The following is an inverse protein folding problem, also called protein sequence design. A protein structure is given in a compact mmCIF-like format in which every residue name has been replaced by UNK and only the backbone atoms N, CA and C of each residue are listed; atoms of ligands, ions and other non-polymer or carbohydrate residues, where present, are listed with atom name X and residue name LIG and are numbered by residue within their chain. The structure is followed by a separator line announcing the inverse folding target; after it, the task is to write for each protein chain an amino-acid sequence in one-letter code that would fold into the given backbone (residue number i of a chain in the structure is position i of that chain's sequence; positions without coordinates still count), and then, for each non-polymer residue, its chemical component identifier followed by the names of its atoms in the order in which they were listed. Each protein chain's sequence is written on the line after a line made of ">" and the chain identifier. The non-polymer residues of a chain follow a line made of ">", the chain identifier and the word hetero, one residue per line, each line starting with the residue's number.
data_IF_907302630302
#
_entry.id   IF_907302630302
#
_cell.length_a   1.000
_cell.length_b   1.000
_cell.length_c   1.000
_cell.angle_alpha   90.00
_cell.angle_beta   90.00
_cell.angle_gamma   90.00
#
_symmetry.space_group_name_H-M   'P 1'
#
loop_
_entity.id
_entity.type
_entity.pdbx_description
1 polymer ?
#
# COMPACT_ATOMS: atom_id res chain seq x y z
N UNK A 1 27.40 18.18 23.50
CA UNK A 1 27.62 16.66 22.67
C UNK A 1 28.72 16.17 22.41
N UNK A 2 28.65 14.95 23.31
CA UNK A 2 29.73 14.23 23.82
C UNK A 2 30.54 13.94 22.21
N UNK A 3 31.94 13.84 22.44
CA UNK A 3 32.25 13.22 20.70
C UNK A 3 32.99 12.17 21.08
N UNK A 4 33.16 11.52 20.02
CA UNK A 4 33.88 10.00 19.65
C UNK A 4 34.97 10.21 20.36
N UNK A 5 35.80 11.48 20.07
CA UNK A 5 36.94 12.00 20.37
C UNK A 5 37.21 11.16 22.30
N UNK A 6 36.53 12.57 23.11
CA UNK A 6 36.05 11.79 24.60
C UNK A 6 35.68 10.39 25.09
N UNK A 7 35.06 9.72 24.12
CA UNK A 7 34.77 7.87 23.76
C UNK A 7 35.97 7.45 24.27
N UNK A 8 37.06 7.82 23.33
CA UNK A 8 37.90 7.01 22.82
C UNK A 8 39.46 7.80 23.83
N UNK A 9 38.97 8.48 24.75
CA UNK A 9 39.77 9.30 26.01
C UNK A 9 39.13 8.62 27.25
N UNK A 10 37.97 8.41 27.42
CA UNK A 10 37.60 7.51 28.46
C UNK A 10 37.60 6.37 28.29
N UNK A 11 37.91 5.55 27.36
CA UNK A 11 37.92 4.26 27.06
C UNK A 11 39.63 3.93 27.09
N UNK A 12 40.37 4.39 26.90
CA UNK A 12 41.77 4.47 26.69
C UNK A 12 42.46 3.84 25.26
N UNK A 13 41.57 4.49 24.60
CA UNK A 13 41.97 3.46 22.81
C UNK A 13 41.92 4.70 22.26
N UNK A 14 42.20 4.39 20.67
CA UNK A 14 42.16 5.36 19.49
C UNK A 14 40.63 5.35 19.06
N UNK A 15 40.63 6.86 18.83
CA UNK A 15 38.76 6.99 17.75
C UNK A 15 39.12 6.16 16.46
N UNK A 16 40.02 5.30 16.34
CA UNK A 16 39.90 4.55 15.20
C UNK A 16 39.21 3.20 15.90
N UNK A 17 39.94 2.73 17.00
CA UNK A 17 39.03 1.83 17.72
C UNK A 17 37.93 1.68 17.91
N UNK A 18 37.29 2.81 18.17
CA UNK A 18 35.87 3.31 18.89
C UNK A 18 35.05 3.41 17.75
N UNK A 19 35.95 3.50 16.30
CA UNK A 19 35.12 3.08 15.08
C UNK A 19 34.75 2.49 14.64
N UNK A 20 35.70 1.19 14.98
CA UNK A 20 36.17 -0.23 14.49
C UNK A 20 34.63 -1.07 15.60
N UNK A 21 34.77 -0.32 16.96
CA UNK A 21 33.87 -1.16 17.74
C UNK A 21 32.70 -0.94 17.43
N UNK A 22 32.09 0.17 16.97
CA UNK A 22 30.53 1.02 16.72
C UNK A 22 30.47 0.29 14.96
N UNK A 23 31.10 0.10 14.16
CA UNK A 23 31.00 -0.45 12.84
C UNK A 23 30.96 -1.68 12.42
N UNK A 24 31.40 -2.32 13.57
CA UNK A 24 31.75 -3.80 13.73
C UNK A 24 32.64 -4.59 12.46
N UNK A 25 33.67 -3.66 11.83
CA UNK A 25 34.59 -4.06 10.93
C UNK A 25 36.00 -3.88 11.74
N UNK A 26 36.69 -5.34 11.18
CA UNK A 26 37.61 -5.56 12.09
C UNK A 26 37.99 -6.30 13.18
N UNK A 27 38.97 -7.07 13.41
CA UNK A 27 39.53 -7.38 14.77
C UNK A 27 39.28 -6.49 15.86
N UNK A 28 38.52 -6.98 16.81
CA UNK A 28 38.29 -6.16 18.29
C UNK A 28 38.28 -7.01 19.16
N UNK A 29 39.32 -6.92 20.16
CA UNK A 29 39.01 -7.75 21.19
C UNK A 29 37.91 -7.78 22.12
N UNK A 30 37.22 -8.62 22.74
CA UNK A 30 35.94 -8.39 23.91
C UNK A 30 35.83 -7.46 24.61
N UNK A 31 36.95 -7.67 25.02
CA UNK A 31 37.79 -6.56 26.54
C UNK A 31 37.59 -5.12 25.95
N UNK A 32 38.28 -4.92 24.84
CA UNK A 32 38.27 -3.80 24.32
C UNK A 32 37.26 -3.60 23.84
N UNK A 33 35.76 -3.48 23.42
CA UNK A 33 34.68 -3.74 23.18
C UNK A 33 33.50 -3.00 24.38
N UNK A 34 33.70 -4.15 25.58
CA UNK A 34 33.14 -3.62 26.62
C UNK A 34 33.76 -2.43 27.43
N UNK A 35 34.64 -1.96 27.32
CA UNK A 35 35.68 -0.74 27.47
C UNK A 35 34.94 0.45 26.81
N UNK A 36 34.80 0.51 25.57
CA UNK A 36 34.10 1.36 24.92
C UNK A 36 32.78 1.38 24.87
N UNK A 37 31.91 0.38 24.99
CA UNK A 37 30.42 0.59 25.40
C UNK A 37 30.24 1.22 26.92
N UNK A 38 31.23 1.12 27.60
CA UNK A 38 31.05 1.38 29.13
C UNK A 38 31.53 3.09 28.99
N UNK A 39 32.45 3.19 28.37
CA UNK A 39 32.40 4.79 27.94
C UNK A 39 31.69 5.41 27.14
N UNK A 40 31.14 4.96 26.09
CA UNK A 40 29.83 5.47 25.37
C UNK A 40 28.79 5.58 26.70
N UNK A 41 27.93 4.94 27.64
CA UNK A 41 26.79 4.57 28.14
C UNK A 41 27.46 5.97 29.31
N UNK A 42 28.93 6.39 29.76
CA UNK A 42 29.44 7.04 30.74
C UNK A 42 29.37 8.62 30.20
N UNK A 43 29.37 8.32 28.74
CA UNK A 43 29.89 9.82 28.07
C UNK A 43 28.30 10.36 27.51
N UNK A 44 27.20 9.37 27.63
CA UNK A 44 25.70 9.88 27.00
C UNK A 44 26.34 9.95 25.48
N UNK A 45 27.06 9.33 24.92
CA UNK A 45 27.48 9.52 22.98
C UNK A 45 26.84 8.90 22.32
N UNK A 46 25.99 9.57 21.77
CA UNK A 46 25.47 8.99 20.28
C UNK A 46 26.01 9.18 19.06
N UNK A 47 26.30 7.65 18.24
CA UNK A 47 27.04 8.04 17.09
C UNK A 47 25.91 8.97 16.09
N UNK A 48 27.13 9.59 15.48
CA UNK A 48 26.36 10.56 14.57
C UNK A 48 25.96 9.63 13.37
N UNK A 49 25.00 9.09 12.84
CA UNK A 49 24.44 8.91 12.07
C UNK A 49 24.16 8.90 10.90
N UNK A 50 24.50 10.15 10.53
CA UNK A 50 24.69 10.98 8.91
C UNK A 50 26.36 10.98 9.01
N UNK A 51 26.82 10.89 10.04
CA UNK A 51 28.54 10.81 9.83
C UNK A 51 28.73 9.58 10.06
N UNK A 52 28.14 8.33 10.10
CA UNK A 52 28.73 7.13 9.68
C UNK A 52 28.13 6.76 7.97
N UNK A 53 26.91 7.61 7.83
CA UNK A 53 26.54 7.29 6.29
C UNK A 53 27.31 8.18 5.55
N UNK A 54 27.69 9.18 5.37
CA UNK A 54 28.78 9.62 4.64
C UNK A 54 29.92 8.74 4.73
N UNK A 55 30.54 8.22 5.81
CA UNK A 55 31.89 7.55 5.82
C UNK A 55 31.93 5.92 5.23
N UNK A 56 30.22 5.72 5.08
CA UNK A 56 29.97 4.21 4.23
C UNK A 56 29.16 4.54 2.87
N UNK A 57 29.09 5.38 2.69
CA UNK A 57 28.14 6.05 1.34
C UNK A 57 26.65 5.08 1.42
N UNK A 58 26.43 4.14 2.73
CA UNK A 58 25.13 3.67 3.27
C UNK A 58 24.62 4.11 4.43
N UNK A 59 23.31 4.72 3.79
CA UNK A 59 22.25 5.09 5.30
C UNK A 59 22.13 4.15 5.66
N UNK A 60 21.26 2.77 5.18
CA UNK A 60 20.41 1.59 5.82
C UNK A 60 19.16 2.38 5.60
N UNK A 61 19.08 3.20 4.99
CA UNK A 61 17.42 3.54 5.14
C UNK A 61 16.47 3.98 3.70
N UNK A 62 15.27 2.81 3.48
CA UNK A 62 14.32 3.16 2.57
C UNK A 62 13.11 4.40 3.00
N UNK A 63 13.04 4.93 1.72
CA UNK A 63 12.02 5.96 1.71
C UNK A 63 10.80 5.21 1.09
N UNK A 64 9.65 6.23 1.84
CA UNK A 64 8.73 5.68 1.31
C UNK A 64 7.31 6.88 1.07
N UNK A 65 6.87 7.04 0.00
CA UNK A 65 5.80 8.15 -0.87
C UNK A 65 4.60 7.72 -0.84
N UNK A 66 3.58 8.12 0.02
CA UNK A 66 2.68 7.68 -0.05
C UNK A 66 1.50 9.06 0.29
N UNK A 67 0.60 9.03 -0.79
CA UNK A 67 0.23 10.01 -0.32
C UNK A 67 -1.49 10.34 0.87
N UNK A 68 -1.02 11.37 1.44
CA UNK A 68 -1.96 11.13 3.03
C UNK A 68 -3.56 10.93 3.09
N UNK A 69 -4.31 10.90 1.57
CA UNK A 69 -5.47 10.29 1.28
C UNK A 69 -5.84 8.75 1.64
N UNK A 70 -4.48 8.11 1.11
CA UNK A 70 -4.57 6.57 1.77
C UNK A 70 -4.38 6.16 3.61
N UNK A 71 -3.86 7.54 4.34
CA UNK A 71 -3.10 7.14 5.82
C UNK A 71 -4.99 6.47 6.94
N UNK A 72 -6.20 6.82 6.49
CA UNK A 72 -7.19 6.78 6.91
C UNK A 72 -7.68 5.31 6.97
N UNK A 73 -7.02 4.27 5.48
CA UNK A 73 -8.00 3.16 5.35
C UNK A 73 -6.90 2.10 5.65
N UNK A 74 -7.24 0.53 6.05
CA UNK A 74 -6.24 -0.60 6.78
C UNK A 74 -5.63 -0.78 5.76
N UNK A 75 -6.05 -0.66 4.21
CA UNK A 75 -5.08 -0.67 3.48
C UNK A 75 -3.29 -0.37 3.55
N UNK A 76 -3.56 0.64 3.69
CA UNK A 76 -2.38 1.66 4.28
C UNK A 76 -1.35 1.14 5.56
N UNK A 77 -2.60 1.11 6.66
CA UNK A 77 -1.71 0.26 7.91
C UNK A 77 -1.43 -1.15 7.95
N UNK A 78 -1.93 -1.87 6.56
CA UNK A 78 -1.24 -3.03 6.31
C UNK A 78 0.43 -3.18 5.28
N UNK A 79 0.16 -1.93 4.51
CA UNK A 79 1.43 -1.98 3.81
C UNK A 79 2.45 -1.36 4.55
N UNK A 80 2.37 -0.09 5.28
CA UNK A 80 3.25 0.12 6.48
C UNK A 80 3.43 -0.71 7.22
N UNK A 81 2.84 -1.43 8.25
CA UNK A 81 3.36 -2.62 9.27
C UNK A 81 4.12 -3.41 8.12
N UNK A 82 3.90 -3.99 7.41
CA UNK A 82 4.60 -5.24 6.33
C UNK A 82 6.06 -4.37 5.71
N UNK A 83 5.98 -2.96 5.34
CA UNK A 83 7.03 -2.74 4.73
C UNK A 83 8.40 -2.36 5.70
N UNK A 84 7.46 -2.29 7.46
CA UNK A 84 8.25 -1.72 7.97
C UNK A 84 9.35 -2.91 8.42
N UNK A 85 8.35 -3.96 8.88
CA UNK A 85 8.95 -5.88 9.38
C UNK A 85 9.86 -6.57 8.36
N UNK A 86 9.52 -6.05 7.39
CA UNK A 86 10.47 -6.65 6.14
C UNK A 86 11.96 -5.96 6.00
N UNK A 87 11.78 -4.43 5.97
CA UNK A 87 12.70 -3.70 6.29
C UNK A 87 13.70 -3.85 7.50
N UNK A 88 13.08 -3.89 8.38
CA UNK A 88 13.93 -4.45 9.66
C UNK A 88 14.36 -5.46 9.73
N UNK A 89 13.64 -6.75 9.79
CA UNK A 89 14.56 -7.89 9.34
C UNK A 89 15.65 -8.08 8.39
N UNK A 90 15.76 -7.27 7.06
CA UNK A 90 16.91 -6.63 6.88
C UNK A 90 17.87 -5.69 7.36
N UNK A 91 18.06 -4.82 8.13
CA UNK A 91 18.49 -4.18 9.10
C UNK A 91 18.29 -3.07 8.61
N UNK A 92 17.72 -2.62 7.94
CA UNK A 92 17.12 -1.31 7.15
C UNK A 92 16.24 -0.58 7.93
N UNK A 93 15.86 0.46 7.93
CA UNK A 93 14.96 1.58 8.34
C UNK A 93 14.00 2.57 7.02
N UNK A 94 12.86 2.59 7.87
CA UNK A 94 11.83 2.76 7.05
C UNK A 94 11.99 4.40 7.34
N UNK A 95 11.42 5.45 5.81
CA UNK A 95 11.26 6.78 6.11
C UNK A 95 10.30 7.00 5.81
N UNK A 96 8.71 7.07 6.20
CA UNK A 96 7.70 7.29 5.51
C UNK A 96 7.84 8.61 5.41
N UNK A 97 7.35 9.15 3.83
CA UNK A 97 6.84 11.13 3.84
C UNK A 97 5.45 11.25 2.89
N UNK A 98 4.86 11.97 3.55
CA UNK A 98 3.94 12.48 2.87
C UNK A 98 3.80 12.92 1.08
N UNK A 99 3.57 12.26 0.07
CA UNK A 99 3.48 12.48 -1.62
C UNK A 99 2.50 13.91 -1.49
N UNK A 100 1.08 14.23 -0.87
CA UNK A 100 0.23 15.54 -0.68
C UNK A 100 -0.62 15.02 -1.70
N UNK A 101 -0.57 16.31 -2.89
CA UNK A 101 -1.98 16.02 -3.51
C UNK A 101 -1.80 16.58 -5.21
N UNK A 102 -0.65 16.96 -5.74
CA UNK A 102 0.34 16.95 -6.43
C UNK A 102 1.19 15.93 -7.28
N UNK A 103 1.59 15.73 -8.67
CA UNK A 103 2.98 15.40 -9.13
C UNK A 103 4.15 15.96 -8.81
N UNK A 104 3.91 17.25 -8.91
CA UNK A 104 5.18 17.86 -8.59
C UNK A 104 5.42 17.89 -6.78
N UNK A 105 4.31 17.74 -5.99
CA UNK A 105 4.63 17.47 -4.37
C UNK A 105 5.13 15.77 -4.32
N UNK A 106 4.48 14.62 -5.28
CA UNK A 106 5.16 13.86 -4.79
C UNK A 106 6.50 13.52 -5.52
N UNK A 107 6.93 14.50 -6.66
CA UNK A 107 8.47 14.79 -6.92
C UNK A 107 9.26 15.19 -5.77
N UNK A 108 8.58 16.39 -5.39
CA UNK A 108 9.54 17.00 -4.01
C UNK A 108 9.53 16.15 -3.05
N UNK A 109 8.61 15.06 -2.28
CA UNK A 109 8.89 14.44 -1.33
C UNK A 109 10.22 13.12 -1.95
N UNK A 110 9.93 12.60 -3.26
CA UNK A 110 11.02 11.73 -3.47
C UNK A 110 12.67 12.36 -3.45
N UNK A 111 12.73 13.35 -3.93
CA UNK A 111 14.34 14.29 -3.95
C UNK A 111 14.02 14.86 -2.26
N UNK A 112 13.49 15.10 -1.19
CA UNK A 112 13.55 15.03 0.21
C UNK A 112 14.15 13.65 0.64
N UNK A 113 13.31 12.87 0.34
CA UNK A 113 14.27 11.48 0.63
C UNK A 113 15.78 11.27 0.13
N UNK A 114 15.63 11.60 -1.23
CA UNK A 114 17.21 11.79 -1.42
C UNK A 114 18.13 12.50 -1.24
N UNK A 115 17.76 13.30 -0.65
CA UNK A 115 18.65 14.81 -0.19
C UNK A 115 18.63 13.94 1.67
N UNK A 116 17.86 13.33 2.01
CA UNK A 116 18.23 12.83 3.58
C UNK A 116 18.90 11.24 3.27
N UNK A 117 19.95 11.32 2.02
CA UNK A 117 20.12 9.96 1.66
C UNK A 117 20.02 8.33 1.77
N UNK A 118 18.19 8.54 1.62
CA UNK A 118 18.07 7.16 1.30
C UNK A 118 18.80 6.47 0.48
N UNK A 119 18.96 5.00 0.80
CA UNK A 119 19.52 4.03 -0.38
C UNK A 119 18.92 4.28 -1.87
N UNK A 120 17.47 4.03 -1.37
CA UNK A 120 16.50 3.53 -2.08
C UNK A 120 15.08 4.35 -1.95
N UNK A 121 14.26 3.85 -3.03
CA UNK A 121 12.65 5.07 -2.60
C UNK A 121 11.50 3.97 -3.35
N UNK A 122 10.98 3.69 -2.46
CA UNK A 122 9.34 3.09 -2.70
C UNK A 122 8.37 4.32 -2.63
N UNK A 123 7.69 4.48 -4.40
CA UNK A 123 6.52 5.50 -4.36
C UNK A 123 5.34 4.47 -4.79
N UNK A 124 4.25 5.05 -3.65
CA UNK A 124 2.78 4.88 -4.22
C UNK A 124 2.22 5.92 -4.91
N UNK A 125 2.39 6.10 -6.00
CA UNK A 125 2.19 7.83 -6.71
C UNK A 125 0.51 7.58 -6.84
N UNK A 126 0.08 8.57 -6.85
CA UNK A 126 -1.66 8.60 -7.20
C UNK A 126 -1.57 10.11 -8.36
N UNK A 127 -1.24 10.63 -8.12
CA UNK A 127 -0.65 12.14 -9.23
C UNK A 127 0.42 12.11 -10.71
N UNK A 128 1.32 11.39 -10.65
CA UNK A 128 1.94 10.92 -11.34
C UNK A 128 1.40 10.26 -12.08
N UNK A 129 2.03 10.63 -13.98
CA UNK A 129 1.77 10.02 -15.22
C UNK A 129 3.06 8.63 -15.23
N UNK A 130 2.42 8.21 -16.18
CA UNK A 130 3.39 6.97 -16.53
C UNK A 130 4.52 7.54 -16.92
N UNK A 131 4.72 8.43 -17.62
CA UNK A 131 5.88 9.00 -18.22
C UNK A 131 6.81 9.90 -17.28
N UNK A 132 6.16 10.29 -16.14
CA UNK A 132 6.97 11.18 -15.63
C UNK A 132 7.62 10.48 -14.58
N UNK A 133 6.97 9.13 -14.18
CA UNK A 133 7.34 8.22 -13.36
C UNK A 133 8.68 7.29 -13.73
N UNK A 134 8.36 6.89 -15.02
CA UNK A 134 9.69 6.06 -16.07
C UNK A 134 10.70 7.44 -16.10
N UNK A 135 10.66 8.93 -16.02
CA UNK A 135 11.52 9.49 -16.88
C UNK A 135 12.41 9.66 -14.97
N UNK A 136 11.53 9.85 -13.67
CA UNK A 136 12.20 9.71 -12.73
C UNK A 136 13.02 8.24 -12.28
N UNK A 137 12.97 7.11 -12.70
CA UNK A 137 13.48 6.24 -12.64
C UNK A 137 14.22 6.11 -13.41
N UNK A 138 14.59 6.65 -14.78
CA UNK A 138 15.63 6.82 -15.25
C UNK A 138 17.17 7.95 -14.92
N UNK A 139 16.16 9.25 -14.70
CA UNK A 139 17.33 10.01 -14.02
C UNK A 139 17.76 9.83 -12.51
N UNK A 140 17.64 8.76 -11.64
CA UNK A 140 18.18 8.89 -10.37
C UNK A 140 18.58 7.54 -10.57
N UNK A 141 19.91 7.80 -9.59
CA UNK A 141 21.06 6.52 -9.25
C UNK A 141 20.25 5.68 -8.78
N UNK A 142 20.02 5.83 -7.61
CA UNK A 142 19.01 5.07 -6.22
C UNK A 142 18.37 4.50 -7.14
N UNK A 143 18.05 2.90 -6.65
CA UNK A 143 16.67 2.56 -6.94
C UNK A 143 15.65 2.96 -6.45
N UNK A 144 14.38 3.29 -7.42
CA UNK A 144 13.22 3.54 -7.33
C UNK A 144 12.15 2.52 -7.85
N UNK A 145 11.31 2.44 -6.58
CA UNK A 145 10.04 1.35 -7.28
C UNK A 145 8.71 2.01 -6.90
N UNK A 146 8.11 1.67 -8.12
CA UNK A 146 6.86 1.96 -8.21
C UNK A 146 5.70 1.04 -7.69
N UNK A 147 4.70 1.28 -6.84
CA UNK A 147 3.96 0.31 -6.64
C UNK A 147 2.39 1.08 -6.90
N UNK A 148 1.54 -0.24 -7.54
CA UNK A 148 0.32 0.25 -8.12
C UNK A 148 0.40 0.81 -8.97
N UNK A 149 1.44 1.07 -10.07
CA UNK A 149 1.38 1.47 -11.54
C UNK A 149 2.01 0.69 -12.26
N UNK A 150 1.56 0.30 -13.70
CA UNK A 150 2.19 -0.28 -14.60
C UNK A 150 3.40 1.11 -15.79
N UNK A 151 4.52 0.86 -15.19
CA UNK A 151 5.24 1.72 -16.07
C UNK A 151 5.21 0.94 -17.82
N UNK A 152 5.75 1.76 -18.72
CA UNK A 152 5.94 1.22 -20.29
C UNK A 152 7.56 1.28 -20.20
N UNK A 153 8.63 1.70 -19.84
CA UNK A 153 10.02 1.77 -19.79
C UNK A 153 10.76 0.45 -18.93
N UNK A 154 10.09 1.21 -17.36
CA UNK A 154 11.12 0.61 -16.54
C UNK A 154 10.27 -0.67 -15.89
N UNK A 155 10.08 -1.77 -16.71
CA UNK A 155 8.43 -2.71 -16.12
C UNK A 155 9.63 -3.14 -14.74
N UNK A 156 10.69 -3.41 -14.70
CA UNK A 156 11.36 -3.79 -13.56
C UNK A 156 10.88 -3.65 -11.81
N UNK A 157 11.27 -1.96 -12.27
CA UNK A 157 10.68 -0.97 -11.39
C UNK A 157 9.63 -0.74 -10.99
N UNK A 158 8.77 -1.57 -11.36
CA UNK A 158 7.27 -1.61 -11.06
C UNK A 158 6.37 -3.27 -10.70
N UNK A 159 5.66 -2.45 -9.95
CA UNK A 159 4.62 -3.85 -9.22
C UNK A 159 3.46 -3.47 -9.05
N UNK A 160 2.48 -4.32 -9.61
CA UNK A 160 1.10 -3.56 -10.22
C UNK A 160 -0.22 -5.03 -9.34
N UNK A 161 -1.23 -4.33 -9.22
CA UNK A 161 -2.48 -5.76 -8.83
C UNK A 161 -3.29 -5.11 -10.51
N UNK A 162 -4.10 -6.89 -10.08
CA UNK A 162 -5.14 -6.46 -11.69
C UNK A 162 -6.62 -6.52 -10.80
N UNK A 163 -6.44 -5.23 -10.56
CA UNK A 163 -7.70 -4.48 -9.57
C UNK A 163 -9.10 -4.52 -11.06
N UNK A 164 -8.93 -4.81 -12.37
CA UNK A 164 -9.88 -4.71 -13.54
C UNK A 164 -9.89 -6.11 -13.07
N UNK A 165 -9.29 -7.25 -13.20
CA UNK A 165 -9.47 -8.66 -12.81
C UNK A 165 -10.56 -8.73 -11.65
N UNK A 166 -9.63 -7.97 -10.64
CA UNK A 166 -10.56 -8.36 -9.65
C UNK A 166 -12.03 -7.80 -9.26
N UNK A 167 -11.97 -6.65 -10.05
CA UNK A 167 -13.84 -6.05 -9.99
C UNK A 167 -14.19 -7.16 -10.74
N UNK A 168 -13.84 -7.30 -11.82
CA UNK A 168 -14.41 -8.33 -12.77
C UNK A 168 -14.81 -9.47 -11.94
N UNK A 169 -13.67 -9.91 -11.50
CA UNK A 169 -14.39 -11.48 -10.62
C UNK A 169 -15.43 -10.81 -9.41
N UNK A 170 -15.46 -9.69 -9.13
CA UNK A 170 -16.22 -9.79 -7.79
C UNK A 170 -18.21 -10.04 -8.30
N UNK A 171 -17.63 -9.14 -9.60
CA UNK A 171 -19.34 -8.41 -10.46
C UNK A 171 -19.27 -9.98 -11.18
N UNK A 172 -18.66 -10.64 -11.57
CA UNK A 172 -19.04 -12.15 -12.09
C UNK A 172 -19.49 -13.24 -11.23
N UNK A 173 -19.35 -12.86 -10.11
CA UNK A 173 -19.56 -14.15 -8.77
C UNK A 173 -21.16 -13.29 -8.30
N UNK A 174 -21.21 -12.21 -8.24
CA UNK A 174 -22.75 -11.89 -8.19
C UNK A 174 -23.95 -12.59 -9.25
N UNK A 175 -23.18 -12.90 -10.71
CA UNK A 175 -23.64 -12.56 -11.81
C UNK A 175 -23.94 -14.08 -12.07
N UNK A 176 -23.05 -15.18 -11.85
CA UNK A 176 -23.12 -16.43 -11.93
C UNK A 176 -23.85 -16.80 -10.33
N UNK A 177 -24.17 -16.24 -9.48
CA UNK A 177 -25.47 -16.50 -8.20
C UNK A 177 -26.76 -16.02 -8.85
N UNK A 178 -27.30 -15.06 -10.01
CA UNK A 178 -28.23 -14.54 -10.54
C UNK A 178 -29.02 -13.38 -10.56
N UNK A 179 -27.52 -12.89 -9.93
CA UNK A 179 -28.19 -11.17 -9.83
C UNK A 179 -27.74 -10.44 -11.21
N UNK A 180 -28.57 -9.35 -11.52
CA UNK A 180 -28.91 -8.82 -12.94
C UNK A 180 -28.41 -7.57 -12.67
N UNK A 181 -29.67 -7.08 -11.44
CA UNK A 181 -29.22 -5.25 -11.00
C UNK A 181 -28.44 -5.66 -10.10
N UNK A 182 -27.43 -5.00 -10.48
CA UNK A 182 -26.28 -5.07 -9.29
C UNK A 182 -25.62 -3.09 -9.45
N UNK A 183 -25.31 -2.95 -8.29
CA UNK A 183 -24.85 -1.51 -8.13
C UNK A 183 -23.79 -1.70 -8.02
N UNK A 184 -22.98 -0.18 -7.64
CA UNK A 184 -21.31 -0.14 -7.85
C UNK A 184 -21.08 1.01 -7.02
N UNK A 185 -20.65 1.11 -6.18
CA UNK A 185 -19.90 2.15 -5.40
C UNK A 185 -18.31 2.46 -5.90
N UNK A 186 -17.99 3.69 -6.66
CA UNK A 186 -16.63 3.84 -7.11
C UNK A 186 -16.25 4.70 -5.90
N UNK A 187 -14.45 4.19 -5.77
CA UNK A 187 -13.83 5.29 -5.05
C UNK A 187 -13.52 6.69 -6.04
N UNK A 188 -12.77 7.37 -5.29
CA UNK A 188 -12.80 8.48 -6.24
C UNK A 188 -11.88 8.28 -7.60
N UNK A 189 -12.47 9.05 -8.28
CA UNK A 189 -12.42 8.98 -9.94
C UNK A 189 -11.22 9.91 -10.26
N UNK A 190 -10.58 10.03 -9.33
CA UNK A 190 -8.84 10.79 -9.31
C UNK A 190 -7.65 9.58 -9.87
N UNK A 191 -8.50 8.64 -8.74
CA UNK A 191 -7.34 7.29 -8.27
C UNK A 191 -7.60 6.15 -9.69
N UNK A 192 -6.58 6.07 -10.36
CA UNK A 192 -6.63 4.67 -11.39
C UNK A 192 -7.03 3.51 -11.16
N UNK A 193 -6.77 3.35 -9.56
CA UNK A 193 -7.22 1.95 -9.36
C UNK A 193 -8.89 1.98 -9.14
N UNK A 194 -9.82 3.25 -8.85
CA UNK A 194 -11.29 3.69 -8.98
C UNK A 194 -12.20 3.13 -10.67
N UNK A 195 -10.78 3.93 -11.43
CA UNK A 195 -11.32 3.68 -12.59
C UNK A 195 -10.82 2.01 -13.61
N UNK A 196 -9.84 1.64 -12.77
CA UNK A 196 -9.46 0.02 -13.24
C UNK A 196 -10.82 -0.92 -12.29
N UNK A 197 -11.25 -0.45 -11.05
CA UNK A 197 -12.16 -1.55 -10.38
C UNK A 197 -13.47 -0.96 -11.58
N UNK A 198 -14.06 -0.07 -11.76
CA UNK A 198 -15.26 0.56 -12.29
C UNK A 198 -15.16 -0.36 -13.90
N UNK A 199 -14.05 -0.40 -14.76
CA UNK A 199 -13.96 -0.62 -15.71
C UNK A 199 -13.92 -2.52 -15.78
N UNK A 200 -12.95 -3.20 -14.68
CA UNK A 200 -13.79 -4.51 -14.12
C UNK A 200 -15.20 -4.82 -14.44
N UNK A 201 -16.10 -3.76 -13.36
CA UNK A 201 -17.55 -3.94 -13.30
C UNK A 201 -18.24 -3.78 -14.53
N UNK A 202 -17.84 -3.24 -15.51
CA UNK A 202 -18.57 -2.76 -16.45
C UNK A 202 -18.27 -4.03 -17.60
N UNK A 203 -17.45 -4.52 -17.84
CA UNK A 203 -16.73 -5.79 -18.15
C UNK A 203 -17.43 -6.94 -17.83
N UNK A 204 -17.22 -7.08 -16.52
CA UNK A 204 -18.42 -8.48 -16.27
C UNK A 204 -19.72 -8.53 -16.64
N UNK A 205 -20.52 -7.44 -16.44
CA UNK A 205 -21.90 -7.11 -17.10
C UNK A 205 -21.86 -7.24 -18.37
N UNK A 206 -21.17 -6.61 -18.98
CA UNK A 206 -20.97 -7.26 -21.01
C UNK A 206 -20.59 -8.09 -21.06
N UNK A 207 -19.68 -9.04 -20.54
CA UNK A 207 -19.51 -10.27 -21.15
C UNK A 207 -20.25 -11.34 -20.33
N UNK A 208 -21.12 -10.82 -19.61
CA UNK A 208 -22.65 -12.09 -19.26
C UNK A 208 -23.62 -11.28 -19.65
N UNK A 209 -23.84 -10.12 -21.29
CA UNK A 209 -24.88 -9.51 -22.19
C UNK A 209 -25.91 -8.47 -20.72
N UNK A 210 -25.49 -8.03 -20.11
CA UNK A 210 -26.16 -7.66 -19.16
C UNK A 210 -26.17 -5.67 -19.64
N UNK A 211 -26.91 -4.94 -19.32
CA UNK A 211 -26.65 -3.51 -19.12
C UNK A 211 -25.93 -2.44 -18.56
N UNK A 212 -24.84 -2.23 -19.13
CA UNK A 212 -24.44 -1.39 -17.80
C UNK A 212 -25.54 0.11 -17.68
N UNK A 213 -25.89 0.24 -16.65
CA UNK A 213 -26.76 1.70 -16.18
C UNK A 213 -26.02 2.14 -15.66
N UNK A 214 -25.29 4.02 -15.79
CA UNK A 214 -25.03 4.79 -14.74
C UNK A 214 -25.89 4.97 -13.97
N UNK A 215 -26.76 4.84 -13.59
CA UNK A 215 -28.02 5.10 -12.33
C UNK A 215 -27.71 3.77 -11.29
N UNK A 216 -27.13 2.82 -11.84
CA UNK A 216 -26.69 1.74 -10.95
C UNK A 216 -25.26 1.86 -10.20
N UNK A 217 -24.67 3.25 -11.03
CA UNK A 217 -22.98 3.35 -10.41
C UNK A 217 -23.29 4.57 -9.40
N UNK A 218 -22.78 4.83 -8.22
CA UNK A 218 -22.48 5.66 -7.06
C UNK A 218 -21.07 5.83 -7.20
N UNK A 219 -20.61 7.55 -6.71
CA UNK A 219 -19.46 7.44 -6.97
C UNK A 219 -19.10 8.24 -5.14
N UNK A 220 -17.80 7.33 -4.72
CA UNK A 220 -17.47 7.47 -2.98
C UNK A 220 -16.27 8.21 -3.23
N UNK A 221 -15.72 8.00 -1.74
CA UNK A 221 -14.19 8.54 -1.61
C UNK A 221 -13.63 7.51 -0.97
N UNK A 222 -13.75 6.33 -0.84
CA UNK A 222 -12.54 5.71 0.24
C UNK A 222 -13.12 5.53 1.95
N UNK A 223 -14.23 5.59 1.95
CA UNK A 223 -14.75 6.37 3.93
C UNK A 223 -16.17 5.90 4.00
N UNK A 224 -16.15 5.22 4.99
CA UNK A 224 -17.34 4.59 5.32
C UNK A 224 -19.02 5.63 5.00
N UNK A 225 -18.41 7.06 5.46
CA UNK A 225 -19.90 8.06 4.91
C UNK A 225 -20.07 8.09 3.78
N UNK A 226 -18.27 8.06 2.57
CA UNK A 226 -19.42 8.41 1.53
C UNK A 226 -19.95 6.83 0.86
N UNK A 227 -19.41 5.86 1.49
CA UNK A 227 -20.57 4.92 1.12
C UNK A 227 -21.49 4.99 1.40
N UNK A 228 -21.78 5.37 2.63
CA UNK A 228 -23.40 5.34 3.55
C UNK A 228 -24.07 6.39 2.20
N UNK A 229 -23.79 7.84 2.09
CA UNK A 229 -23.92 8.42 1.15
C UNK A 229 -24.34 7.66 -0.43
N UNK A 230 -23.31 7.24 -1.02
CA UNK A 230 -23.51 6.64 -2.47
C UNK A 230 -24.69 5.85 -2.24
N UNK A 231 -24.77 4.70 -1.08
CA UNK A 231 -26.17 3.97 -0.88
C UNK A 231 -27.60 4.49 -0.85
N UNK A 232 -27.48 5.90 -0.32
CA UNK A 232 -29.14 6.04 0.15
C UNK A 232 -28.84 7.01 -1.13
N UNK A 233 -27.93 7.24 -2.07
CA UNK A 233 -28.17 8.00 -3.49
C UNK A 233 -28.87 6.93 -4.47
N UNK A 234 -28.17 5.73 -4.26
CA UNK A 234 -28.89 4.44 -4.89
C UNK A 234 -30.41 3.84 -4.74
N UNK A 235 -30.95 3.84 -3.18
CA UNK A 235 -31.60 3.52 -2.78
C UNK A 235 -32.83 4.83 -3.00
N UNK A 236 -32.63 6.16 -3.43
CA UNK A 236 -33.17 6.97 -4.29
C UNK A 236 -33.81 7.09 -5.23
N UNK A 237 -32.79 6.01 -6.02
CA UNK A 237 -33.09 6.25 -7.55
C UNK A 237 -34.58 5.00 -8.01
N UNK A 238 -34.70 5.27 -9.40
CA UNK A 238 -35.71 4.57 -9.92
C UNK A 238 -35.85 2.69 -10.19
N UNK A 239 -34.35 2.56 -10.03
CA UNK A 239 -34.20 1.13 -10.24
C UNK A 239 -33.92 0.56 -9.10
N UNK A 240 -34.60 -0.43 -8.81
CA UNK A 240 -34.01 -1.35 -7.46
C UNK A 240 -32.87 -2.38 -8.13
N UNK A 241 -31.68 -2.93 -6.86
CA UNK A 241 -30.53 -3.36 -6.84
C UNK A 241 -30.90 -4.39 -6.10
N UNK A 242 -30.26 -5.77 -6.58
CA UNK A 242 -30.26 -6.80 -5.60
C UNK A 242 -28.79 -7.60 -5.22
N UNK A 243 -28.07 -6.44 -5.79
CA UNK A 243 -26.81 -6.55 -5.29
C UNK A 243 -25.87 -5.40 -5.63
N UNK A 244 -24.63 -4.94 -4.50
CA UNK A 244 -24.02 -3.89 -4.03
C UNK A 244 -22.31 -4.20 -4.39
N UNK A 245 -21.78 -3.70 -5.20
CA UNK A 245 -20.33 -4.03 -4.97
C UNK A 245 -19.75 -2.76 -4.69
N UNK A 246 -18.77 -2.41 -2.89
CA UNK A 246 -18.12 -1.45 -2.85
C UNK A 246 -16.78 -1.11 -3.18
N UNK A 247 -16.39 -0.38 -3.72
CA UNK A 247 -14.68 -0.32 -4.37
C UNK A 247 -14.11 -0.40 -2.84
N UNK A 248 -14.08 -0.14 -2.23
CA UNK A 248 -13.30 -1.20 -0.28
C UNK A 248 -14.09 -1.08 0.27
N UNK A 249 -13.59 -1.89 1.66
CA UNK A 249 -14.78 -2.57 3.02
C UNK A 249 -15.17 -1.06 3.42
N UNK A 250 -14.43 -0.29 3.49
CA UNK A 250 -14.71 0.53 4.06
C UNK A 250 -16.53 1.74 3.90
N UNK A 251 -16.01 1.77 2.60
CA UNK A 251 -17.36 2.08 1.68
C UNK A 251 -18.53 1.21 1.82
N UNK A 252 -18.47 -0.27 2.26
CA UNK A 252 -18.87 -1.44 2.18
C UNK A 252 -19.90 -1.82 3.77
N UNK A 253 -19.19 -1.33 4.51
CA UNK A 253 -19.22 -0.83 5.94
C UNK A 253 -20.72 0.13 5.91
N UNK A 254 -20.13 1.30 5.16
CA UNK A 254 -20.93 2.64 4.93
C UNK A 254 -22.31 1.98 4.71
N UNK A 255 -21.95 1.37 3.53
CA UNK A 255 -23.21 0.54 2.43
C UNK A 255 -24.27 -0.21 3.41
N UNK A 256 -23.54 -0.94 4.23
CA UNK A 256 -24.28 -2.03 4.62
C UNK A 256 -25.20 -1.59 5.87
N UNK A 257 -24.39 -0.38 6.59
CA UNK A 257 -25.36 0.45 7.98
C UNK A 257 -26.59 1.27 7.12
N UNK A 258 -26.21 1.52 5.87
CA UNK A 258 -27.74 2.32 4.80
C UNK A 258 -28.58 1.65 5.07
N UNK A 259 -28.10 0.44 4.16
CA UNK A 259 -28.83 -0.84 3.65
C UNK A 259 -30.00 -1.22 5.53
N UNK A 260 -29.29 -1.51 6.25
CA UNK A 260 -30.27 -1.62 7.49
C UNK A 260 -31.27 -0.92 7.94
N UNK A 261 -30.39 0.49 8.00
CA UNK A 261 -31.27 1.64 8.33
C UNK A 261 -32.38 1.97 7.51
N UNK A 262 -32.28 1.77 6.17
CA UNK A 262 -33.18 1.81 5.28
C UNK A 262 -34.42 0.16 5.01
N UNK A 263 -34.27 -0.49 6.49
CA UNK A 263 -34.82 -1.85 6.27
C UNK A 263 -34.81 -2.99 5.80
N UNK A 264 -33.72 -3.04 5.03
CA UNK A 264 -32.84 -4.00 3.78
C UNK A 264 -31.56 -4.78 4.35
N UNK A 265 -32.36 -5.73 4.58
CA UNK A 265 -31.35 -6.82 5.11
C UNK A 265 -30.09 -7.48 4.18
N UNK A 266 -28.95 -7.47 4.75
CA UNK A 266 -27.44 -7.98 4.23
C UNK A 266 -27.67 -9.70 4.26
N UNK A 267 -27.56 -10.75 3.59
CA UNK A 267 -27.90 -10.42 2.26
C UNK A 267 -28.75 -11.05 1.86
N UNK A 268 -29.92 -10.96 2.47
CA UNK A 268 -31.39 -11.18 2.35
C UNK A 268 -32.18 -10.52 1.32
N UNK A 269 -32.22 -9.40 1.12
CA UNK A 269 -32.51 -8.16 0.54
C UNK A 269 -31.33 -8.21 -0.53
N UNK A 270 -30.05 -7.67 -0.06
CA UNK A 270 -29.14 -6.52 -1.09
C UNK A 270 -27.79 -7.31 -0.55
N UNK A 271 -27.36 -8.31 -1.46
CA UNK A 271 -26.03 -9.03 -1.76
C UNK A 271 -25.16 -8.10 -1.74
N UNK A 272 -23.83 -8.04 -0.68
CA UNK A 272 -22.56 -7.09 -0.33
C UNK A 272 -21.01 -7.86 -0.93
N UNK A 273 -20.63 -6.75 -1.71
CA UNK A 273 -19.32 -7.15 -1.77
C UNK A 273 -18.41 -5.90 -1.97
N UNK A 274 -17.33 -6.33 -1.05
CA UNK A 274 -16.21 -5.11 -0.62
C UNK A 274 -14.49 -5.23 -1.18
N UNK A 275 -13.57 -4.56 -0.84
CA UNK A 275 -12.76 -4.78 -1.56
C UNK A 275 -11.41 -4.58 0.07
N UNK A 276 -10.47 -4.95 -0.21
CA UNK A 276 -9.36 -5.16 0.82
C UNK A 276 -9.48 -6.37 2.17
N UNK A 277 -10.31 -6.93 1.96
CA UNK A 277 -10.31 -7.90 3.02
C UNK A 277 -9.94 -7.43 4.34
N UNK A 278 -10.45 -6.28 4.56
CA UNK A 278 -10.03 -5.60 6.21
C UNK A 278 -10.05 -6.67 7.25
N UNK A 279 -9.75 -6.73 8.45
CA UNK A 279 -9.71 -7.65 9.19
C UNK A 279 -10.74 -7.76 9.99
N UNK A 280 -11.54 -6.59 10.14
CA UNK A 280 -12.65 -6.10 10.76
C UNK A 280 -13.89 -6.70 9.79
N UNK A 281 -13.76 -6.96 8.67
CA UNK A 281 -14.81 -7.90 7.64
C UNK A 281 -15.20 -9.18 7.54
N UNK A 282 -14.65 -9.69 8.66
CA UNK A 282 -14.54 -10.93 9.06
C UNK A 282 -15.73 -11.28 10.55
N UNK A 283 -16.08 -10.19 11.03
CA UNK A 283 -16.41 -9.63 12.44
C UNK A 283 -17.96 -8.70 12.07
N UNK A 284 -17.94 -8.46 10.73
CA UNK A 284 -19.31 -7.85 10.59
C UNK A 284 -20.69 -8.44 10.86
N UNK A 285 -21.59 -8.36 11.05
CA UNK A 285 -23.23 -9.18 10.81
C UNK A 285 -23.91 -8.85 9.73
N UNK A 286 -23.79 -9.44 8.54
CA UNK A 286 -23.12 -10.58 7.89
C UNK A 286 -22.03 -10.18 7.98
N UNK A 287 -21.11 -11.40 7.80
CA UNK A 287 -19.50 -11.13 7.30
C UNK A 287 -19.10 -10.84 6.20
N UNK A 288 -18.56 -10.03 5.78
CA UNK A 288 -18.05 -9.12 4.36
C UNK A 288 -17.38 -10.41 3.42
N UNK A 289 -18.06 -11.00 2.50
CA UNK A 289 -17.69 -10.94 1.70
C UNK A 289 -16.71 -10.10 0.61
N UNK A 290 -15.50 -10.27 0.35
CA UNK A 290 -14.71 -9.43 -0.24
C UNK A 290 -13.34 -9.28 -0.82
N UNK A 291 -12.91 -9.05 -1.37
CA UNK A 291 -11.51 -9.36 -2.42
C UNK A 291 -10.73 -8.96 -1.39
N UNK A 292 -9.41 -9.87 -1.54
CA UNK A 292 -7.96 -9.71 -0.71
C UNK A 292 -7.33 -9.48 -1.97
N UNK A 293 -6.32 -8.20 -1.88
CA UNK A 293 -5.37 -7.55 -2.29
C UNK A 293 -4.34 -8.21 -1.75
N UNK A 294 -3.30 -8.89 -2.70
CA UNK A 294 -2.15 -8.95 -2.09
C UNK A 294 -1.26 -8.12 -1.83
N UNK A 295 -1.31 -6.95 -0.73
CA UNK A 295 0.03 -6.25 -0.62
C UNK A 295 0.65 -6.63 0.41
N UNK A 296 0.87 -7.90 1.16
CA UNK A 296 1.78 -8.27 1.71
C UNK A 296 3.04 -9.07 0.92
N UNK A 297 2.58 -9.07 -0.16
CA UNK A 297 3.11 -10.04 -1.46
C UNK A 297 3.95 -9.19 -2.38
N UNK A 298 3.16 -8.14 -2.59
CA UNK A 298 3.39 -6.70 -3.29
C UNK A 298 4.45 -6.06 -2.76
N UNK A 299 4.48 -6.04 -1.28
CA UNK A 299 5.68 -5.07 -0.74
C UNK A 299 6.84 -5.80 -0.23
N UNK A 300 6.35 -7.05 0.18
CA UNK A 300 7.80 -7.96 0.31
C UNK A 300 8.03 -7.87 -1.50
N UNK A 301 7.80 -8.22 -2.25
CA UNK A 301 8.82 -7.97 -3.79
C UNK A 301 9.00 -7.06 -3.98
N UNK A 302 8.31 -5.76 -3.92
CA UNK A 302 9.21 -4.40 -4.27
C UNK A 302 10.51 -4.57 -3.08
N UNK A 303 10.80 -4.79 -1.98
CA UNK A 303 11.55 -4.29 -0.85
C UNK A 303 13.05 -5.66 -1.67
N UNK A 304 12.26 -6.80 -1.55
CA UNK A 304 13.37 -7.59 -2.03
C UNK A 304 14.06 -6.99 -3.10
N UNK A 305 13.37 -7.09 -4.41
CA UNK A 305 14.03 -5.81 -5.33
C UNK A 305 14.79 -5.22 -5.28
N UNK A 306 14.46 -4.39 -4.30
CA UNK A 306 15.15 -2.78 -4.02
C UNK A 306 16.69 -3.58 -3.02
N UNK A 307 16.55 -4.50 -2.24
CA UNK A 307 17.45 -5.27 -1.58
C UNK A 307 18.61 -5.79 -3.33
N UNK A 308 18.01 -6.52 -3.89
CA UNK A 308 18.64 -7.05 -4.79
C UNK A 308 19.80 -6.22 -5.77
N UNK A 309 18.62 -5.01 -6.06
CA UNK A 309 19.61 -3.86 -7.21
C UNK A 309 20.49 -3.03 -5.64
N UNK A 310 20.73 -2.81 -4.79
CA UNK A 310 21.80 -2.61 -3.92
C UNK A 310 22.37 -2.99 -3.68
N UNK A 311 22.70 -4.32 -4.17
CA UNK A 311 23.36 -4.91 -3.59
C UNK A 311 24.00 -5.76 -5.26
N UNK A 312 23.53 -5.44 -6.37
CA UNK A 312 24.19 -5.30 -8.08
C UNK A 312 23.05 -7.23 -8.14
N UNK A 313 22.20 -7.48 -7.66
CA UNK A 313 21.82 -8.94 -8.22
C UNK A 313 20.86 -8.95 -9.15
N UNK A 314 19.97 -9.76 -9.16
CA UNK A 314 18.72 -10.23 -10.58
C UNK A 314 17.87 -9.69 -10.13
N UNK A 315 16.80 -9.24 -10.85
CA UNK A 315 15.43 -9.05 -11.12
C UNK A 315 14.76 -9.71 -11.05
N UNK A 316 13.94 -9.89 -10.05
CA UNK A 316 12.64 -10.94 -10.60
C UNK A 316 11.64 -10.48 -11.69
N UNK A 317 10.74 -10.64 -12.37
CA UNK A 317 9.62 -10.45 -13.26
C UNK A 317 8.69 -10.17 -13.09
N UNK A 318 8.18 -11.04 -12.29
CA UNK A 318 6.55 -11.03 -11.84
C UNK A 318 6.67 -9.39 -11.05
N UNK A 319 5.99 -8.51 -12.02
CA UNK A 319 5.48 -7.32 -11.92
C UNK A 319 3.84 -7.22 -11.79
N UNK A 320 2.86 -7.95 -12.11
CA UNK A 320 1.51 -8.61 -11.78
C UNK A 320 1.36 -9.60 -10.90
N UNK A 321 0.06 -8.88 -9.69
CA UNK A 321 0.00 -9.53 -8.73
C UNK A 321 -1.70 -9.58 -9.00
N UNK A 322 -2.63 -11.13 -8.78
CA UNK A 322 -3.66 -11.16 -8.69
C UNK A 322 -4.69 -11.21 -7.29
N UNK A 323 -5.63 -10.47 -7.43
CA UNK A 323 -6.17 -10.43 -6.31
C UNK A 323 -7.16 -12.13 -5.89
N UNK A 324 -7.86 -12.21 -4.52
CA UNK A 324 -9.07 -13.33 -4.50
C UNK A 324 -10.14 -12.85 -4.10
N UNK A 325 -11.07 -13.76 -4.38
CA UNK A 325 -12.16 -13.80 -3.52
C UNK A 325 -12.42 -13.95 -2.16
N UNK A 326 -12.47 -13.45 -0.92
CA UNK A 326 -12.75 -14.24 0.03
C UNK A 326 -14.11 -14.27 0.58
N UNK A 327 -15.23 -15.71 0.33
CA UNK A 327 -16.38 -15.49 0.67
C UNK A 327 -16.97 -15.89 2.13
N UNK A 328 -17.59 -14.79 2.55
CA UNK A 328 -18.65 -15.07 3.74
C UNK A 328 -20.08 -15.09 3.84
N UNK A 329 -20.41 -14.29 4.26
CA UNK A 329 -22.31 -14.40 5.08
C UNK A 329 -23.06 -13.25 4.14
N UNK A 330 -22.11 -12.04 3.21
CA UNK A 330 -22.74 -11.21 3.09
C UNK A 330 -23.45 -11.21 1.41
N UNK A 331 -23.02 -12.10 0.74
CA UNK A 331 -23.77 -12.44 -0.37
C UNK A 331 -24.39 -14.04 -0.06
N UNK A 332 -25.44 -13.94 -0.85
CA UNK A 332 -26.39 -15.04 -1.31
C UNK A 332 -27.04 -15.46 -2.80
N UNK A 333 -27.66 -16.40 -3.04
CA UNK A 333 -28.26 -16.46 -4.76
C UNK A 333 -29.16 -15.30 -5.28
N UNK A 334 -29.17 -14.54 -6.46
CA UNK A 334 -29.87 -13.80 -6.71
C UNK A 334 -31.62 -14.13 -6.60
N UNK A 335 -32.45 -13.21 -7.17
CA UNK A 335 -33.75 -12.91 -7.23
C UNK A 335 -33.99 -14.14 -8.31
N UNK A 336 -34.81 -15.60 -8.21
CA UNK A 336 -35.29 -16.51 -9.35
C UNK A 336 -36.42 -15.42 -10.02
N UNK A 337 -35.89 -15.15 -11.24
CA UNK A 337 -36.82 -14.84 -12.18
C UNK A 337 -37.64 -15.42 -12.96
#
# INVERSE_FOLDING_TARGET
>A
MSTMQEVAKRAGVSKATVSRVLSGKGYTSDETKELVYKAIEETGYRPNLLARNLATSKSQCIGLVVTNTLYAGSYFSELLSQAAKKLEANGRQLILVDGKHSAEEEKAAIDFLLDLRCDAVIIYPRFMSVDEMDALVEKHKQPIMVMNRKLRKNQSHCICCDHHGASFTATRHLIERGHRDIAFITGSMDSPTALDRLAGYKAALTASGLPVRDTLIAFGKWTPESGAQATAGLLAGDISFSALVASNDDMAVGAMKTLNASGLRVPADVSLIGFDNIPTASFLQPALTSIKDPVSDMINEVIERLISMLDGGYLSSKSLFSSRLVMRDSVQDGPHR
#
